data_IF_577011898346
#
_entry.id   IF_577011898346
#
_cell.length_a   1.000
_cell.length_b   1.000
_cell.length_c   1.000
_cell.angle_alpha   90.00
_cell.angle_beta   90.00
_cell.angle_gamma   90.00
#
_symmetry.space_group_name_H-M   'P 1'
#
loop_
_entity.id
_entity.type
_entity.pdbx_description
1 polymer ?
#
# COMPACT_ATOMS: atom_id res chain seq x y z
N UNK A 1 23.65 9.52 -5.30
CA UNK A 1 23.17 8.98 -3.67
C UNK A 1 21.83 8.28 -4.22
N UNK A 2 21.63 7.31 -4.28
CA UNK A 2 20.26 5.89 -4.26
C UNK A 2 19.16 6.77 -3.32
N UNK A 3 18.34 7.37 -4.59
CA UNK A 3 16.92 7.36 -4.16
C UNK A 3 15.78 6.07 -4.07
N UNK A 4 14.69 5.42 -2.56
CA UNK A 4 14.12 4.85 -3.01
C UNK A 4 12.89 5.64 -3.09
N UNK A 5 11.81 4.97 -3.82
CA UNK A 5 10.60 5.59 -3.78
C UNK A 5 9.58 4.43 -3.43
N UNK A 6 8.46 4.97 -2.62
CA UNK A 6 7.63 3.48 -2.71
C UNK A 6 5.71 4.11 -2.23
N UNK A 7 4.80 3.44 -2.67
CA UNK A 7 3.99 3.81 -2.94
C UNK A 7 2.99 2.80 -1.92
N UNK A 8 2.47 3.10 -0.88
CA UNK A 8 1.13 2.94 0.11
C UNK A 8 0.04 2.87 -0.41
N UNK A 9 -0.08 3.78 -1.48
CA UNK A 9 -1.78 3.22 -1.89
C UNK A 9 -2.08 2.59 -3.36
N UNK A 10 -2.39 1.51 -3.36
CA UNK A 10 -3.61 1.15 -4.83
C UNK A 10 -2.83 1.64 -6.20
N UNK A 11 -1.58 0.91 -7.21
CA UNK A 11 -1.37 1.92 -8.34
C UNK A 11 -2.37 0.96 -9.15
N UNK A 12 -3.13 1.99 -10.15
CA UNK A 12 -4.59 1.59 -10.91
C UNK A 12 -4.00 1.24 -12.13
N UNK A 13 -4.97 0.60 -12.47
CA UNK A 13 -4.79 0.02 -14.39
C UNK A 13 -4.22 1.05 -15.43
N UNK A 14 -3.38 0.77 -16.47
CA UNK A 14 -2.75 1.74 -17.43
C UNK A 14 -4.11 2.37 -17.97
N UNK A 15 -5.01 1.63 -18.45
CA UNK A 15 -6.69 2.72 -18.70
C UNK A 15 -7.09 3.50 -18.03
N UNK A 16 -6.63 3.42 -16.81
CA UNK A 16 -7.64 4.38 -15.75
C UNK A 16 -6.30 5.55 -15.56
N UNK A 17 -5.07 5.37 -15.19
CA UNK A 17 -3.51 6.16 -14.91
C UNK A 17 -3.81 6.90 -16.16
N UNK A 18 -3.97 6.69 -17.69
CA UNK A 18 -3.84 7.39 -18.50
C UNK A 18 -4.55 8.68 -18.38
N UNK A 19 -6.09 8.32 -17.86
CA UNK A 19 -7.07 9.86 -17.61
C UNK A 19 -6.53 10.85 -16.72
N UNK A 20 -5.26 11.14 -16.33
CA UNK A 20 -4.58 11.67 -15.09
C UNK A 20 -4.00 12.84 -15.89
N UNK A 21 -4.43 14.21 -16.19
CA UNK A 21 -4.02 15.22 -16.71
C UNK A 21 -2.24 15.46 -17.05
N UNK A 22 -1.49 14.81 -16.05
CA UNK A 22 -0.13 14.43 -15.74
C UNK A 22 0.59 13.58 -15.55
N UNK A 23 -0.21 12.43 -16.08
CA UNK A 23 0.08 10.78 -16.19
C UNK A 23 1.61 11.01 -16.89
N UNK A 24 2.12 11.78 -17.60
CA UNK A 24 3.19 11.27 -18.15
C UNK A 24 4.70 12.02 -17.24
N UNK A 25 4.45 13.21 -16.68
CA UNK A 25 4.99 14.04 -15.50
C UNK A 25 5.38 13.44 -14.59
N UNK A 26 4.11 12.92 -14.15
CA UNK A 26 4.44 11.80 -12.72
C UNK A 26 4.99 10.78 -12.66
N UNK A 27 4.85 10.05 -13.95
CA UNK A 27 5.64 8.67 -14.35
C UNK A 27 7.08 8.98 -14.39
N UNK A 28 7.54 9.68 -15.23
CA UNK A 28 8.71 10.29 -15.67
C UNK A 28 9.29 11.02 -14.25
N UNK A 29 8.88 11.67 -13.43
CA UNK A 29 9.41 11.85 -11.97
C UNK A 29 9.46 11.19 -11.33
N UNK A 30 8.78 10.20 -11.10
CA UNK A 30 8.92 8.80 -10.31
C UNK A 30 10.33 7.77 -10.89
N UNK A 31 10.31 7.67 -12.02
CA UNK A 31 11.39 7.23 -12.75
C UNK A 31 12.61 7.90 -12.23
N UNK A 32 12.80 9.51 -11.95
CA UNK A 32 13.76 9.94 -11.06
C UNK A 32 14.16 8.99 -10.22
N UNK A 33 13.95 7.86 -9.27
CA UNK A 33 14.60 6.96 -8.19
C UNK A 33 14.73 5.84 -8.64
N UNK A 34 16.04 4.88 -7.96
CA UNK A 34 16.56 4.35 -8.59
C UNK A 34 15.93 2.90 -7.78
N UNK A 35 15.05 2.58 -7.32
CA UNK A 35 14.12 1.73 -6.47
C UNK A 35 12.45 2.20 -6.33
N UNK A 36 11.82 1.84 -7.22
CA UNK A 36 10.71 2.09 -7.14
C UNK A 36 9.82 0.79 -6.69
N UNK A 37 9.29 1.16 -5.24
CA UNK A 37 8.65 -0.27 -4.96
C UNK A 37 6.63 -0.31 -4.45
N UNK A 38 6.01 -1.20 -4.61
CA UNK A 38 4.63 -1.22 -4.50
C UNK A 38 4.08 -2.09 -3.63
N UNK A 39 2.68 -2.15 -2.74
CA UNK A 39 2.50 -3.28 -2.02
C UNK A 39 2.20 -4.76 -2.59
N UNK A 40 2.19 -4.88 -4.07
CA UNK A 40 2.01 -6.24 -4.85
C UNK A 40 2.55 -6.06 -6.22
N UNK A 41 2.88 -7.30 -6.73
CA UNK A 41 3.15 -7.47 -8.03
C UNK A 41 2.16 -6.61 -8.45
N UNK A 42 0.78 -6.93 -8.71
CA UNK A 42 0.09 -6.38 -9.89
C UNK A 42 -0.15 -4.73 -9.78
N UNK A 43 0.52 -4.10 -8.57
CA UNK A 43 0.22 -2.77 -8.61
C UNK A 43 1.69 -2.18 -9.51
N UNK A 44 3.02 -2.73 -9.11
CA UNK A 44 4.32 -3.04 -10.11
C UNK A 44 4.30 -3.24 -11.85
N UNK A 45 3.68 -4.25 -11.78
CA UNK A 45 2.84 -4.54 -13.07
C UNK A 45 2.26 -3.44 -13.99
N UNK A 46 1.14 -2.87 -13.36
CA UNK A 46 0.22 -1.81 -13.56
C UNK A 46 1.09 -0.44 -13.85
N UNK A 47 2.41 -0.42 -13.08
CA UNK A 47 2.93 0.99 -12.97
C UNK A 47 3.77 0.56 -14.33
N UNK A 48 4.60 -0.34 -14.75
CA UNK A 48 5.23 -0.67 -15.52
C UNK A 48 4.92 -0.75 -17.04
N UNK A 49 3.80 -1.28 -16.72
CA UNK A 49 2.84 -1.34 -18.01
C UNK A 49 2.69 0.07 -18.78
N UNK A 50 1.72 1.57 -17.61
CA UNK A 50 2.15 2.55 -17.92
C UNK A 50 2.85 3.07 -18.28
N UNK A 51 3.89 3.01 -17.73
CA UNK A 51 5.72 3.38 -18.40
C UNK A 51 5.57 3.16 -19.68
N UNK A 52 5.36 1.67 -20.10
CA UNK A 52 5.52 1.40 -21.05
C UNK A 52 5.07 2.10 -22.69
N UNK A 53 3.37 2.17 -21.72
CA UNK A 53 2.31 2.57 -22.50
C UNK A 53 2.39 4.37 -22.91
N UNK A 54 2.38 4.76 -21.58
CA UNK A 54 2.74 6.63 -21.95
C UNK A 54 4.05 6.99 -22.13
N UNK A 55 5.15 6.48 -21.58
CA UNK A 55 6.63 6.88 -21.99
C UNK A 55 7.43 6.24 -23.22
N UNK A 56 6.79 5.04 -23.82
CA UNK A 56 7.29 4.45 -24.48
C UNK A 56 8.37 3.27 -24.28
N UNK A 57 8.50 3.30 -22.77
CA UNK A 57 9.84 3.06 -22.61
C UNK A 57 9.31 1.06 -21.69
N UNK A 58 10.10 -0.04 -22.25
CA UNK A 58 9.97 -1.15 -22.45
C UNK A 58 11.22 -1.25 -21.24
N UNK A 59 10.66 -2.28 -19.46
CA UNK A 59 11.25 -2.99 -19.28
C UNK A 59 12.07 -4.43 -19.54
N UNK A 60 13.02 -5.16 -18.66
CA UNK A 60 13.57 -6.14 -18.85
C UNK A 60 12.32 -6.88 -17.62
N UNK A 61 12.77 -8.22 -17.97
CA UNK A 61 12.21 -9.23 -17.33
C UNK A 61 12.26 -9.31 -15.74
N UNK A 62 13.21 -8.55 -14.99
CA UNK A 62 13.29 -8.41 -13.78
C UNK A 62 12.91 -6.81 -13.12
N UNK A 63 12.01 -6.58 -14.33
CA UNK A 63 11.25 -4.80 -13.85
C UNK A 63 12.42 -3.73 -13.69
N UNK A 64 13.12 -3.68 -14.29
CA UNK A 64 14.75 -2.34 -14.99
C UNK A 64 13.80 -1.74 -15.67
N UNK A 65 13.69 -0.68 -15.64
CA UNK A 65 13.79 0.23 -16.76
C UNK A 65 14.92 1.26 -17.27
N UNK A 66 15.42 1.04 -18.38
CA UNK A 66 16.00 1.85 -18.87
C UNK A 66 16.34 3.14 -18.63
N UNK A 67 16.84 4.19 -18.35
CA UNK A 67 16.83 5.44 -18.92
C UNK A 67 18.48 6.15 -18.85
N UNK A 68 18.19 7.59 -19.04
CA UNK A 68 19.49 8.13 -20.00
C UNK A 68 20.57 7.81 -19.26
N UNK A 69 21.56 8.30 -19.88
CA UNK A 69 22.95 8.12 -19.24
C UNK A 69 23.18 6.79 -18.78
N UNK A 70 22.66 5.91 -18.84
CA UNK A 70 22.77 4.44 -18.99
C UNK A 70 22.48 4.07 -17.07
N UNK A 71 21.71 4.92 -16.38
CA UNK A 71 20.60 4.61 -15.69
C UNK A 71 19.62 3.53 -15.82
N UNK A 72 19.24 3.04 -14.77
CA UNK A 72 18.24 2.14 -14.78
C UNK A 72 17.03 2.71 -13.37
N UNK A 73 16.09 2.23 -13.43
CA UNK A 73 15.16 2.32 -12.69
C UNK A 73 14.76 1.02 -12.04
N UNK A 74 14.65 0.36 -10.76
CA UNK A 74 14.25 -0.95 -10.62
C UNK A 74 12.96 -1.24 -9.64
N UNK A 75 11.66 -1.74 -10.43
CA UNK A 75 10.86 -1.72 -10.22
C UNK A 75 10.35 -3.24 -9.51
N UNK A 76 9.81 -3.42 -7.77
CA UNK A 76 9.26 -4.15 -7.60
C UNK A 76 8.38 -4.18 -6.46
N UNK A 77 8.12 -5.18 -6.05
CA UNK A 77 6.57 -5.61 -4.89
C UNK A 77 7.05 -5.88 -3.18
N UNK A 78 6.98 -5.01 -2.72
CA UNK A 78 7.25 -5.20 -1.21
C UNK A 78 5.87 -5.22 -0.65
N UNK A 79 5.48 -6.40 -0.17
CA UNK A 79 4.33 -6.34 1.11
C UNK A 79 4.87 -5.70 2.36
N UNK A 80 4.20 -3.84 2.72
CA UNK A 80 4.48 -4.13 4.50
C UNK A 80 3.46 -4.73 5.28
N UNK A 81 3.70 -5.14 6.19
CA UNK A 81 3.61 -5.74 7.14
C UNK A 81 3.48 -5.21 8.42
N UNK A 82 3.22 -5.03 9.72
CA UNK A 82 3.28 -4.85 11.02
C UNK A 82 4.05 -5.72 12.06
N UNK A 83 4.97 -5.25 12.69
CA UNK A 83 5.50 -5.74 14.03
C UNK A 83 4.33 -6.92 15.02
N UNK A 84 4.46 -7.86 14.40
CA UNK A 84 3.60 -9.02 14.88
C UNK A 84 3.57 -8.74 16.24
N UNK A 85 4.84 -9.81 17.25
CA UNK A 85 5.27 -9.64 18.29
C UNK A 85 5.14 -8.54 19.33
N UNK A 86 5.59 -7.10 18.34
CA UNK A 86 4.97 -5.81 19.16
C UNK A 86 3.04 -5.69 19.45
N UNK A 87 2.22 -6.46 18.70
CA UNK A 87 1.25 -5.99 18.63
C UNK A 87 0.13 -6.94 19.67
N UNK A 88 0.84 -8.49 19.12
CA UNK A 88 0.62 -10.06 20.12
C UNK A 88 0.52 -9.66 21.32
N UNK A 89 2.08 -8.83 22.04
CA UNK A 89 2.27 -8.87 23.45
C UNK A 89 1.30 -7.54 23.66
N UNK A 90 1.13 -6.65 22.94
CA UNK A 90 0.03 -5.43 23.33
C UNK A 90 -1.18 -5.87 23.89
N UNK A 91 -1.94 -6.73 22.60
CA UNK A 91 -3.28 -6.86 22.70
C UNK A 91 -3.31 -7.91 24.09
N UNK A 92 -2.24 -8.41 25.03
CA UNK A 92 -2.16 -8.69 25.92
C UNK A 92 -2.15 -7.96 27.56
N UNK A 93 -1.81 -7.00 26.93
CA UNK A 93 -1.26 -5.97 28.29
C UNK A 93 -2.46 -5.49 29.18
N UNK A 94 -2.52 -4.99 30.27
CA UNK A 94 -3.47 -4.50 31.22
C UNK A 94 -4.53 -3.38 30.47
N UNK A 95 -3.66 -2.44 29.82
CA UNK A 95 -4.34 -1.38 28.93
C UNK A 95 -4.97 -1.64 28.55
N UNK A 96 -5.01 -2.57 27.07
CA UNK A 96 -5.33 -3.33 26.23
C UNK A 96 -6.87 -4.36 26.67
N UNK A 97 -7.15 -4.42 27.96
CA UNK A 97 -7.60 -5.59 28.36
C UNK A 97 -8.67 -3.95 28.95
N UNK A 98 -8.66 -3.41 29.74
CA UNK A 98 -9.25 -1.79 30.16
C UNK A 98 -9.67 -1.11 28.89
N UNK A 99 -8.75 -0.85 28.19
CA UNK A 99 -9.54 -0.01 26.99
C UNK A 99 -10.81 -1.27 26.20
N UNK A 100 -10.66 -2.80 26.17
CA UNK A 100 -11.32 -2.99 25.73
C UNK A 100 -12.93 -3.06 26.53
N UNK A 101 -12.69 -3.18 28.12
CA UNK A 101 -14.09 -3.13 28.65
C UNK A 101 -14.43 -1.98 28.43
N UNK A 102 -13.67 -1.15 28.98
CA UNK A 102 -14.82 0.46 27.70
C UNK A 102 -15.16 0.51 26.82
N UNK A 103 -14.95 0.12 25.35
CA UNK A 103 -15.29 -0.10 24.23
C UNK A 103 -16.58 -1.54 24.43
N UNK A 104 -16.63 -2.14 25.26
CA UNK A 104 -17.79 -3.16 25.55
C UNK A 104 -18.58 -2.17 25.79
N UNK A 105 -18.82 -1.90 27.70
CA UNK A 105 -19.32 -1.03 28.08
C UNK A 105 -20.19 0.21 27.11
N UNK A 106 -19.58 0.69 26.32
CA UNK A 106 -19.90 2.31 25.61
C UNK A 106 -20.61 1.43 24.32
N UNK A 107 -19.99 0.16 23.72
CA UNK A 107 -20.61 -0.08 22.43
C UNK A 107 -22.25 -1.36 22.76
N UNK A 108 -22.74 -1.34 24.34
CA UNK A 108 -23.67 -2.39 24.80
C UNK A 108 -23.06 -4.05 24.70
N UNK A 109 -22.11 -3.64 24.04
CA UNK A 109 -21.36 -5.46 24.04
C UNK A 109 -22.13 -6.27 25.30
N UNK A 110 -23.10 -7.11 24.95
CA UNK A 110 -23.56 -8.40 26.09
C UNK A 110 -22.50 -9.99 26.16
N UNK A 111 -21.78 -10.07 27.55
CA UNK A 111 -21.35 -11.38 27.44
C UNK A 111 -21.94 -12.58 26.58
N UNK A 112 -21.46 -13.45 26.00
CA UNK A 112 -21.67 -14.97 25.33
C UNK A 112 -22.63 -14.29 23.86
N UNK A 113 -22.72 -13.26 23.62
CA UNK A 113 -22.67 -13.31 21.93
C UNK A 113 -21.64 -12.40 21.45
N UNK A 114 -21.82 -12.73 19.70
CA UNK A 114 -20.77 -12.58 18.82
C UNK A 114 -20.95 -11.31 18.45
N UNK A 115 -20.05 -10.62 17.93
CA UNK A 115 -19.87 -9.27 17.39
C UNK A 115 -18.77 -8.74 15.96
N UNK A 116 -19.65 -8.43 15.26
CA UNK A 116 -19.11 -7.94 13.86
C UNK A 116 -18.08 -6.80 14.45
N UNK A 117 -16.71 -6.32 14.73
CA UNK A 117 -16.14 -4.90 14.50
C UNK A 117 -15.41 -5.59 13.59
N UNK A 118 -15.36 -3.87 12.91
CA UNK A 118 -14.59 -3.17 11.79
C UNK A 118 -14.09 -1.85 12.07
N UNK A 119 -12.83 -1.40 12.16
CA UNK A 119 -11.98 -0.55 11.96
C UNK A 119 -11.82 -0.21 10.63
N UNK A 120 -12.03 0.88 10.11
CA UNK A 120 -11.48 1.39 8.60
C UNK A 120 -10.59 2.83 9.26
N UNK A 121 -9.70 3.06 8.40
CA UNK A 121 -8.86 4.66 8.08
C UNK A 121 -10.06 5.40 8.71
N UNK A 122 -11.14 5.17 7.62
CA UNK A 122 -11.95 7.20 7.84
C UNK A 122 -13.30 6.82 8.86
N UNK A 123 -13.65 5.22 9.28
CA UNK A 123 -14.31 5.86 10.95
C UNK A 123 -14.44 4.18 11.14
N UNK A 124 -14.94 4.14 12.88
CA UNK A 124 -15.77 2.93 13.68
C UNK A 124 -17.18 2.60 12.96
N UNK A 125 -17.22 1.27 12.71
CA UNK A 125 -18.54 1.04 12.63
C UNK A 125 -18.95 -0.49 13.60
N UNK A 126 -19.50 -0.83 14.31
CA UNK A 126 -19.60 -1.94 14.84
C UNK A 126 -20.94 -2.31 14.50
N UNK A 127 -21.49 -3.20 13.63
CA UNK A 127 -22.71 -3.96 13.34
C UNK A 127 -23.07 -5.25 14.28
N UNK A 128 -24.43 -5.59 14.75
CA UNK A 128 -24.48 -6.66 14.98
C UNK A 128 -24.41 -8.01 14.13
N UNK A 129 -24.09 -9.05 14.02
CA UNK A 129 -24.20 -10.25 13.63
C UNK A 129 -25.17 -11.33 13.82
#
# INVERSE_FOLDING_TARGET
MPIGWFLHVPFPSPEIYRSLPWSREILDGVLGADLIGFHTVDYARNFLSSVKLLLDIACDDQGRVPLAGGRAATVDAFPIGIDYELYKRTSRSNLAKAMRMGIEEVSGKKPGRRYATSLTAESNAVAEA
#
